data_IF_567569655445
#
_entry.id   IF_567569655445
#
_cell.length_a   1.000
_cell.length_b   1.000
_cell.length_c   1.000
_cell.angle_alpha   90.00
_cell.angle_beta   90.00
_cell.angle_gamma   90.00
#
_symmetry.space_group_name_H-M   'P 1'
#
loop_
_entity.id
_entity.type
_entity.pdbx_description
1 polymer ?
#
# COMPACT_ATOMS: atom_id res chain seq x y z
N UNK A 1 -19.33 15.16 6.67
CA UNK A 1 -18.65 15.02 7.57
C UNK A 1 -17.86 14.01 7.08
N UNK A 2 -16.80 13.98 6.68
CA UNK A 2 -15.43 13.07 6.02
C UNK A 2 -15.12 11.98 7.07
N UNK A 3 -16.03 11.45 7.39
CA UNK A 3 -15.27 10.01 8.58
C UNK A 3 -14.80 8.93 8.01
N UNK A 4 -13.89 7.88 8.64
CA UNK A 4 -13.61 6.70 8.57
C UNK A 4 -14.94 5.25 8.53
N UNK A 5 -14.98 5.23 7.14
CA UNK A 5 -16.27 4.13 7.10
C UNK A 5 -15.91 2.89 7.36
N UNK A 6 -15.84 2.04 8.26
CA UNK A 6 -15.60 0.74 8.24
C UNK A 6 -16.29 0.24 7.75
N UNK A 7 -15.97 -1.04 7.38
CA UNK A 7 -16.86 -1.78 6.51
C UNK A 7 -16.03 -3.53 6.28
N UNK A 8 -16.96 -4.36 6.55
CA UNK A 8 -16.38 -5.70 6.65
C UNK A 8 -16.44 -6.24 4.89
N UNK A 9 -16.01 -7.18 4.22
CA UNK A 9 -15.64 -7.85 3.30
C UNK A 9 -16.94 -8.81 3.17
N UNK A 10 -17.55 -8.48 1.76
CA UNK A 10 -18.22 -9.82 1.68
C UNK A 10 -17.55 -10.85 1.03
N UNK A 11 -16.34 -11.16 1.03
CA UNK A 11 -15.40 -12.07 0.46
C UNK A 11 -14.87 -12.76 1.68
N UNK A 12 -14.40 -13.91 1.67
CA UNK A 12 -14.43 -14.87 1.94
C UNK A 12 -12.52 -15.39 2.16
N UNK A 13 -11.69 -15.57 2.99
CA UNK A 13 -10.68 -15.57 2.82
C UNK A 13 -9.83 -17.09 2.52
N UNK A 14 -10.81 -18.03 2.74
CA UNK A 14 -11.32 -19.39 2.26
C UNK A 14 -11.31 -19.26 1.33
N UNK A 15 -11.91 -18.44 0.40
CA UNK A 15 -12.53 -18.56 -0.97
C UNK A 15 -11.30 -17.51 -1.69
N UNK A 16 -10.14 -17.23 -1.31
CA UNK A 16 -9.33 -17.12 -2.17
C UNK A 16 -8.67 -17.68 -3.09
N UNK A 17 -8.07 -17.64 -4.60
CA UNK A 17 -7.29 -18.08 -5.25
C UNK A 17 -6.05 -17.82 -5.19
N UNK A 18 -5.48 -17.05 -4.56
CA UNK A 18 -4.09 -17.05 -4.35
C UNK A 18 -3.92 -16.53 -3.25
N UNK A 19 -3.43 -16.92 -2.31
CA UNK A 19 -2.49 -16.12 -0.94
C UNK A 19 -1.01 -16.08 -0.73
N UNK A 20 -0.34 -15.60 -0.37
CA UNK A 20 0.99 -15.13 0.20
C UNK A 20 1.19 -14.41 1.63
N UNK A 21 2.21 -14.97 2.43
CA UNK A 21 2.60 -14.54 3.54
C UNK A 21 4.00 -13.53 3.03
N UNK A 22 3.81 -12.46 3.33
CA UNK A 22 5.27 -11.89 3.50
C UNK A 22 5.86 -11.46 4.30
N UNK A 23 7.09 -12.05 5.16
CA UNK A 23 7.37 -11.59 5.94
C UNK A 23 8.08 -9.69 5.99
N UNK A 24 8.75 -9.30 7.11
CA UNK A 24 9.37 -7.97 7.47
C UNK A 24 9.89 -7.99 6.30
N UNK A 25 10.15 -6.94 5.51
CA UNK A 25 11.11 -6.13 5.04
C UNK A 25 10.95 -6.82 3.65
N UNK A 26 10.40 -7.70 3.35
CA UNK A 26 10.42 -8.04 1.67
C UNK A 26 9.01 -7.17 0.97
N UNK A 27 9.66 -7.76 -0.28
CA UNK A 27 8.65 -6.81 -1.33
C UNK A 27 8.05 -8.27 -2.10
N UNK A 28 6.87 -7.37 -2.55
CA UNK A 28 5.80 -8.05 -3.43
C UNK A 28 5.43 -7.51 -4.39
N UNK A 29 5.32 -8.17 -5.70
CA UNK A 29 4.55 -7.30 -6.84
C UNK A 29 3.63 -8.83 -7.55
N UNK A 30 2.69 -8.02 -8.14
CA UNK A 30 1.56 -8.86 -8.72
C UNK A 30 0.96 -7.87 -9.73
N UNK A 31 0.51 -8.76 -11.39
CA UNK A 31 -0.28 -8.06 -11.65
C UNK A 31 -1.97 -8.29 -11.15
N UNK A 32 -2.96 -7.26 -11.02
CA UNK A 32 -4.08 -7.65 -10.92
C UNK A 32 -4.99 -7.04 -12.17
N UNK A 33 -5.82 -7.90 -12.56
CA UNK A 33 -6.84 -7.50 -13.49
C UNK A 33 -8.39 -6.92 -13.30
N UNK A 34 -8.49 -6.11 -14.13
CA UNK A 34 -9.81 -5.15 -13.93
C UNK A 34 -11.24 -6.08 -13.67
N UNK A 35 -11.61 -6.02 -12.50
CA UNK A 35 -12.76 -6.55 -11.97
C UNK A 35 -12.03 -7.65 -10.67
N UNK A 36 -10.86 -7.87 -10.61
CA UNK A 36 -10.44 -8.46 -9.79
C UNK A 36 -10.07 -7.70 -8.15
N UNK A 37 -9.98 -8.36 -7.03
CA UNK A 37 -10.09 -8.39 -5.69
C UNK A 37 -8.79 -8.34 -5.08
N UNK A 38 -8.24 -7.69 -4.28
CA UNK A 38 -6.91 -8.14 -3.90
C UNK A 38 -7.22 -7.33 -2.28
N UNK A 39 -6.83 -8.22 -1.41
CA UNK A 39 -6.72 -7.53 -0.18
C UNK A 39 -5.11 -7.42 0.74
N UNK A 40 -4.51 -6.78 1.37
CA UNK A 40 -3.67 -6.99 2.60
C UNK A 40 -4.44 -6.98 3.64
N UNK A 41 -4.02 -7.74 4.54
CA UNK A 41 -4.66 -8.45 6.31
C UNK A 41 -3.27 -8.38 6.74
N UNK A 42 -3.12 -7.51 8.06
CA UNK A 42 -2.70 -7.89 8.67
C UNK A 42 -2.53 -8.79 9.97
N UNK A 43 -1.54 -9.68 10.07
CA UNK A 43 -1.44 -11.08 10.73
C UNK A 43 -1.48 -10.65 12.27
N UNK A 44 -0.62 -10.01 12.81
CA UNK A 44 0.38 -10.16 13.73
C UNK A 44 0.21 -8.68 14.41
N UNK A 45 -0.35 -7.73 13.44
CA UNK A 45 -0.89 -6.16 14.18
C UNK A 45 0.65 -5.31 14.06
N UNK A 46 0.06 -4.04 13.60
CA UNK A 46 0.69 -2.73 13.67
C UNK A 46 2.50 -2.70 12.84
N UNK A 47 1.62 -3.36 11.12
CA UNK A 47 2.79 -3.40 10.55
C UNK A 47 1.83 -2.13 9.46
N UNK A 48 2.94 -1.55 9.02
CA UNK A 48 3.25 -0.67 7.98
C UNK A 48 3.33 -1.07 6.41
N UNK A 49 2.58 -0.80 5.27
CA UNK A 49 3.31 -1.64 3.95
C UNK A 49 2.51 -0.41 3.13
N UNK A 50 3.91 0.25 2.30
CA UNK A 50 4.54 0.69 1.69
C UNK A 50 3.75 0.13 -0.04
N UNK A 51 2.73 0.43 -0.33
CA UNK A 51 2.35 0.30 -1.54
C UNK A 51 1.86 1.06 -2.83
N UNK A 52 2.55 0.72 -4.54
CA UNK A 52 2.39 1.66 -5.14
C UNK A 52 1.60 0.57 -6.35
N UNK A 53 1.12 1.73 -6.99
CA UNK A 53 0.45 0.87 -8.11
C UNK A 53 0.45 1.36 -9.73
N UNK A 54 0.58 0.90 -10.34
CA UNK A 54 0.86 0.90 -12.06
C UNK A 54 0.10 1.03 -12.71
N UNK A 55 -0.48 1.66 -14.19
CA UNK A 55 -1.54 1.46 -15.07
C UNK A 55 -0.42 -0.18 -15.97
N UNK A 56 -1.06 -1.43 -16.41
CA UNK A 56 -0.88 -2.21 -16.69
C UNK A 56 -0.58 -2.16 -18.65
N UNK A 57 -1.88 -1.15 -19.05
CA UNK A 57 -1.66 -0.36 -20.20
C UNK A 57 -0.48 0.89 -20.43
N UNK A 58 -0.05 1.27 -19.53
CA UNK A 58 1.20 2.60 -19.59
C UNK A 58 1.34 2.90 -18.18
N UNK A 59 2.75 1.85 -17.98
CA UNK A 59 3.25 2.11 -16.96
C UNK A 59 4.14 3.67 -15.95
N UNK A 60 4.28 4.22 -17.13
CA UNK A 60 4.41 5.88 -16.83
C UNK A 60 3.14 6.29 -15.95
N UNK A 61 2.03 6.22 -16.19
CA UNK A 61 0.91 6.68 -15.64
C UNK A 61 0.44 5.76 -14.24
N UNK A 62 1.08 6.03 -13.09
CA UNK A 62 1.66 5.19 -11.90
C UNK A 62 0.38 5.66 -11.52
N UNK A 63 0.29 5.57 -9.50
CA UNK A 63 -0.80 6.19 -9.08
C UNK A 63 -0.39 7.68 -8.62
N UNK A 64 -1.35 8.57 -8.42
CA UNK A 64 -1.57 9.61 -7.98
C UNK A 64 -2.17 10.02 -6.75
N UNK A 65 -0.77 10.49 -5.88
CA UNK A 65 -1.75 10.91 -4.19
C UNK A 65 -2.76 12.23 -4.81
N UNK A 66 -1.95 12.98 -5.26
CA UNK A 66 -2.73 14.37 -5.73
C UNK A 66 -3.93 14.64 -5.88
N UNK A 67 -4.34 13.67 -7.17
CA UNK A 67 -5.43 13.00 -7.81
C UNK A 67 -6.20 12.26 -7.15
N UNK A 68 -5.72 11.65 -6.66
CA UNK A 68 -6.80 10.87 -5.06
C UNK A 68 -7.48 12.07 -4.53
N UNK A 69 -6.65 12.93 -3.54
CA UNK A 69 -6.69 13.45 -2.58
C UNK A 69 -7.89 14.61 -3.15
N UNK A 70 -7.60 15.04 -4.49
CA UNK A 70 -8.35 15.95 -4.98
C UNK A 70 -9.58 16.14 -5.13
N UNK A 71 -9.92 14.89 -5.41
CA UNK A 71 -11.02 13.64 -6.07
C UNK A 71 -11.80 13.12 -5.28
N UNK A 72 -11.51 12.95 -3.85
CA UNK A 72 -12.04 12.28 -2.74
C UNK A 72 -12.08 13.71 -1.98
N UNK A 73 -11.32 14.88 -2.27
CA UNK A 73 -11.68 16.01 -1.16
C UNK A 73 -11.04 15.75 0.35
N UNK A 74 -9.96 14.68 0.82
CA UNK A 74 -9.59 14.21 2.02
C UNK A 74 -8.51 13.70 1.45
N UNK A 75 -7.58 13.40 2.29
CA UNK A 75 -6.57 13.24 2.41
C UNK A 75 -6.46 12.03 3.14
N UNK A 76 -7.04 11.03 3.67
CA UNK A 76 -7.40 10.18 4.24
C UNK A 76 -8.38 9.18 3.45
N UNK A 77 -7.37 7.90 3.56
CA UNK A 77 -8.42 6.83 2.43
C UNK A 77 -9.21 6.01 3.51
N UNK A 78 -10.65 5.41 2.69
CA UNK A 78 -11.27 4.89 3.35
C UNK A 78 -12.59 4.09 2.74
N UNK A 79 -13.11 2.87 3.20
CA UNK A 79 -14.16 2.42 2.33
C UNK A 79 -14.87 3.53 1.05
N UNK A 80 -14.76 3.29 -0.26
CA UNK A 80 -15.54 3.53 -1.32
C UNK A 80 -13.90 4.81 -2.03
N UNK A 81 -13.38 4.92 -1.16
CA UNK A 81 -11.95 5.70 -1.97
C UNK A 81 -11.69 5.35 -3.02
N UNK A 82 -11.69 5.96 -4.33
CA UNK A 82 -11.02 5.73 -5.07
C UNK A 82 -9.33 5.97 -5.61
N UNK A 83 -8.60 5.48 -5.86
CA UNK A 83 -7.27 5.28 -6.23
C UNK A 83 -6.60 5.83 -7.68
N UNK A 84 -6.19 6.35 -7.77
CA UNK A 84 -6.60 7.57 -9.08
C UNK A 84 -4.80 7.57 -9.93
N UNK A 85 -4.49 7.24 -11.07
CA UNK A 85 -2.92 8.03 -11.43
C UNK A 85 -2.77 9.08 -11.76
N UNK A 86 -2.07 9.55 -12.04
CA UNK A 86 -1.75 10.98 -12.16
C UNK A 86 -2.72 11.83 -13.46
N UNK A 87 -2.91 10.85 -14.65
CA UNK A 87 -4.09 11.09 -15.32
C UNK A 87 -5.50 11.77 -15.18
N UNK A 88 -5.48 11.22 -13.49
CA UNK A 88 -6.76 11.10 -12.78
C UNK A 88 -7.47 9.68 -13.28
N UNK A 89 -7.17 8.53 -14.34
CA UNK A 89 -7.46 7.53 -14.20
C UNK A 89 -8.19 6.65 -13.12
N UNK A 90 -8.88 6.01 -12.74
CA UNK A 90 -9.99 5.32 -11.99
C UNK A 90 -8.34 3.99 -11.70
N UNK A 91 -8.05 3.22 -10.67
CA UNK A 91 -6.91 2.23 -10.79
C UNK A 91 -7.43 1.44 -9.88
N UNK A 92 -7.93 1.78 -8.66
CA UNK A 92 -8.53 0.57 -7.69
C UNK A 92 -9.62 1.73 -6.74
N UNK A 93 -10.64 0.53 -5.98
CA UNK A 93 -11.26 0.92 -5.33
C UNK A 93 -11.44 0.49 -4.34
N UNK A 94 -10.99 1.21 -2.94
CA UNK A 94 -11.53 0.58 -1.70
C UNK A 94 -12.72 -0.12 -1.42
N UNK A 95 -12.80 -1.36 -1.46
CA UNK A 95 -14.16 -1.95 -0.92
C UNK A 95 -14.75 -2.49 0.28
N UNK A 96 -13.79 -2.56 1.11
CA UNK A 96 -13.82 -2.94 2.63
C UNK A 96 -12.27 -2.47 3.22
N UNK A 97 -12.54 -1.55 4.18
CA UNK A 97 -11.30 -1.14 5.58
C UNK A 97 -11.74 -1.55 6.63
N UNK A 98 -10.91 -2.06 7.04
CA UNK A 98 -11.50 -2.17 8.84
C UNK A 98 -10.43 -1.54 9.72
N UNK A 99 -9.20 -0.45 9.27
CA UNK A 99 -8.50 0.57 10.00
C UNK A 99 -8.30 1.64 10.23
N UNK A 100 -8.74 2.45 9.06
CA UNK A 100 -9.24 3.57 8.53
C UNK A 100 -8.17 4.82 8.52
N UNK A 101 -6.90 4.07 8.61
CA UNK A 101 -5.39 5.11 8.90
C UNK A 101 -4.99 4.49 7.55
N UNK A 102 -4.42 5.81 6.47
CA UNK A 102 -3.36 4.89 5.98
C UNK A 102 -2.80 6.56 5.13
N UNK A 103 -1.86 6.15 4.88
CA UNK A 103 -0.59 7.65 5.13
C UNK A 103 -0.74 8.16 3.54
N UNK A 104 -0.83 9.11 2.99
CA UNK A 104 -1.13 9.16 1.78
C UNK A 104 0.39 10.28 1.50
N UNK A 105 0.77 10.64 2.18
CA UNK A 105 2.27 11.88 2.05
C UNK A 105 3.25 11.60 2.59
N UNK A 106 3.40 10.98 3.15
CA UNK A 106 5.26 10.35 4.11
C UNK A 106 5.71 9.74 2.32
N UNK A 107 4.97 9.23 1.60
CA UNK A 107 6.28 8.23 0.92
C UNK A 107 7.07 7.57 1.29
N UNK A 108 7.81 6.45 0.56
CA UNK A 108 8.37 5.64 0.45
C UNK A 108 9.65 5.86 1.19
N UNK A 109 10.02 5.12 2.35
CA UNK A 109 11.31 5.54 2.99
C UNK A 109 12.34 4.93 2.26
N UNK A 110 13.47 5.92 2.17
CA UNK A 110 14.98 5.44 1.30
C UNK A 110 16.64 5.63 2.40
N UNK A 111 17.06 5.23 2.19
CA UNK A 111 18.69 4.99 3.01
C UNK A 111 18.82 6.74 3.28
N UNK A 112 18.46 8.16 2.34
CA UNK A 112 18.57 8.68 2.61
C UNK A 112 17.53 9.56 4.13
N UNK A 113 16.49 9.36 3.79
CA UNK A 113 15.65 9.85 4.68
C UNK A 113 15.46 8.91 6.17
N UNK A 114 16.13 7.64 6.37
CA UNK A 114 16.45 6.82 7.13
C UNK A 114 17.67 7.57 7.81
N UNK A 115 18.68 8.22 6.85
CA UNK A 115 19.84 8.75 7.35
C UNK A 115 19.17 9.67 8.63
N UNK A 116 18.48 10.89 7.50
CA UNK A 116 18.10 11.99 8.23
C UNK A 116 17.50 11.82 9.38
N UNK A 117 16.58 10.59 9.36
CA UNK A 117 15.29 10.54 10.71
C UNK A 117 15.83 10.45 11.83
N UNK A 118 16.71 9.26 11.63
CA UNK A 118 17.45 8.28 12.76
C UNK A 118 18.68 8.41 12.88
N UNK A 119 19.72 9.69 12.64
CA UNK A 119 21.49 9.48 12.46
C UNK A 119 21.88 8.46 11.92
N UNK A 120 21.64 7.06 11.39
CA UNK A 120 22.08 6.07 10.78
C UNK A 120 23.38 6.08 9.62
N UNK A 121 24.14 7.10 9.59
CA UNK A 121 24.87 7.44 9.11
C UNK A 121 25.86 6.39 8.30
N UNK A 122 25.82 5.73 9.39
CA UNK A 122 27.17 4.66 10.07
C UNK A 122 26.83 3.27 9.24
N UNK A 123 25.56 3.19 9.03
CA UNK A 123 24.67 1.82 8.68
C UNK A 123 23.88 1.57 7.50
N UNK A 124 23.79 1.19 6.73
CA UNK A 124 23.22 0.65 5.80
C UNK A 124 21.82 0.20 6.43
N UNK A 125 20.38 0.87 6.09
CA UNK A 125 19.40 0.51 6.57
C UNK A 125 17.92 -0.04 5.11
N UNK A 126 17.84 -1.70 5.11
CA UNK A 126 17.06 -1.92 4.24
C UNK A 126 15.31 -0.95 4.07
N UNK A 127 15.18 -0.22 2.50
CA UNK A 127 14.26 0.49 3.25
C UNK A 127 13.32 0.17 1.34
N UNK A 128 12.31 0.67 2.15
CA UNK A 128 11.26 0.32 0.97
C UNK A 128 11.19 0.34 -0.76
N UNK A 129 11.74 1.83 -0.55
CA UNK A 129 12.58 2.32 -2.16
C UNK A 129 13.42 1.20 -2.84
N UNK A 130 14.05 0.59 -1.74
CA UNK A 130 15.07 -0.38 -2.44
C UNK A 130 14.53 -1.37 -2.49
N UNK A 131 13.26 -2.09 -1.74
CA UNK A 131 12.20 -3.23 -1.68
C UNK A 131 11.93 -3.00 -3.43
N UNK A 132 11.09 -2.13 -3.76
CA UNK A 132 10.41 -1.63 -4.90
C UNK A 132 11.38 -1.90 -6.10
N UNK A 133 12.96 -1.24 -5.98
CA UNK A 133 13.68 -1.08 -7.14
C UNK A 133 14.32 -2.75 -7.40
N UNK A 134 14.13 -3.93 -6.42
CA UNK A 134 14.68 -4.84 -6.46
C UNK A 134 13.20 -5.99 -7.03
N UNK A 135 12.24 -5.66 -7.22
CA UNK A 135 10.99 -5.89 -7.84
C UNK A 135 11.37 -5.88 -9.10
N UNK A 136 10.94 -4.54 -9.39
CA UNK A 136 11.16 -3.70 -10.82
C UNK A 136 11.87 -4.62 -11.70
N UNK A 137 13.57 -4.40 -10.98
CA UNK A 137 14.91 -4.88 -11.52
C UNK A 137 14.82 -6.46 -12.87
N UNK A 138 12.96 -7.67 -11.93
CA UNK A 138 13.15 -8.67 -13.20
C UNK A 138 11.92 -8.30 -14.03
N UNK A 139 11.40 -7.30 -13.89
CA UNK A 139 10.47 -6.83 -15.58
C UNK A 139 11.25 -6.22 -16.22
N UNK A 140 10.40 -5.74 -17.40
CA UNK A 140 10.70 -5.34 -18.68
C UNK A 140 10.22 -3.67 -18.33
N UNK A 141 9.46 -3.17 -17.59
CA UNK A 141 9.57 -2.15 -17.37
C UNK A 141 10.58 -1.26 -17.24
N UNK A 142 10.18 0.05 -17.64
CA UNK A 142 11.57 1.11 -17.59
C UNK A 142 11.61 2.23 -16.03
N UNK A 143 11.34 1.29 -15.05
CA UNK A 143 10.64 2.25 -13.90
C UNK A 143 12.39 2.26 -13.23
N UNK A 144 11.90 3.98 -12.71
CA UNK A 144 13.46 4.32 -12.31
C UNK A 144 13.10 4.30 -10.71
N UNK A 145 14.10 4.76 -9.51
CA UNK A 145 13.88 5.06 -8.58
C UNK A 145 13.19 6.23 -8.49
N UNK A 146 13.34 7.52 -9.11
CA UNK A 146 12.83 8.52 -9.02
C UNK A 146 11.21 8.44 -9.40
N UNK A 147 10.72 7.04 -10.03
CA UNK A 147 9.39 7.25 -10.20
C UNK A 147 8.69 6.29 -9.66
N UNK A 148 9.33 6.03 -8.36
CA UNK A 148 8.53 5.31 -7.12
C UNK A 148 7.66 6.08 -6.52
N UNK A 149 7.49 7.22 -6.53
CA UNK A 149 6.63 7.91 -5.62
C UNK A 149 5.76 8.70 -6.80
N UNK A 150 4.75 8.79 -6.38
CA UNK A 150 3.71 8.49 -4.76
C UNK A 150 3.46 7.07 -4.35
N UNK A 151 3.64 6.71 -3.57
CA UNK A 151 2.92 5.74 -2.95
C UNK A 151 2.02 5.56 -1.61
N UNK A 152 1.35 4.83 -1.39
CA UNK A 152 0.20 4.82 -0.07
C UNK A 152 1.23 3.79 1.10
N UNK A 153 1.14 4.46 2.02
CA UNK A 153 1.49 3.94 3.26
C UNK A 153 0.43 3.14 4.04
N UNK A 154 -0.52 1.79 3.81
CA UNK A 154 -1.26 1.62 4.23
C UNK A 154 -0.85 0.86 5.72
N UNK A 155 -1.94 1.56 6.80
CA UNK A 155 -2.00 0.96 8.02
C UNK A 155 -1.26 1.93 8.94
N UNK A 156 -0.99 3.01 8.22
CA UNK A 156 0.30 3.87 8.84
C UNK A 156 -0.63 5.47 9.51
N UNK A 157 -0.03 5.20 10.83
CA UNK A 157 -1.06 6.33 11.39
C UNK A 157 -0.07 7.85 11.09
N UNK A 158 -0.54 9.10 10.33
CA UNK A 158 -0.04 9.99 10.52
C UNK A 158 -0.94 11.15 10.60
N UNK A 159 -1.14 11.43 11.97
CA UNK A 159 -2.29 13.00 12.20
C UNK A 159 -1.34 13.96 11.69
N UNK A 160 -2.55 14.91 10.67
CA UNK A 160 -2.69 16.28 10.44
C UNK A 160 -3.01 17.13 11.07
N UNK A 161 -2.40 18.20 11.76
CA UNK A 161 -2.68 19.01 13.06
C UNK A 161 -3.59 19.82 12.10
N UNK A 162 -4.56 20.80 12.88
CA UNK A 162 -4.82 22.15 12.04
C UNK A 162 -3.94 23.05 11.53
N UNK A 163 -2.59 22.94 11.81
CA UNK A 163 -1.61 23.95 11.85
C UNK A 163 -0.80 23.44 10.52
N UNK A 164 -0.89 22.93 10.14
CA UNK A 164 -0.42 21.35 9.79
C UNK A 164 0.79 20.68 9.41
N UNK A 165 0.69 20.76 11.02
CA UNK A 165 1.76 19.55 11.81
C UNK A 165 1.42 18.03 11.50
N UNK A 166 2.69 17.40 11.25
CA UNK A 166 2.60 16.31 10.20
C UNK A 166 3.73 15.49 11.59
N UNK A 167 2.95 14.22 12.02
CA UNK A 167 3.72 13.42 12.74
C UNK A 167 3.54 11.62 12.88
N UNK A 168 4.43 11.03 12.94
CA UNK A 168 4.06 9.60 12.65
C UNK A 168 3.87 8.96 14.13
N UNK A 169 2.83 8.83 14.23
CA UNK A 169 2.09 8.00 15.83
C UNK A 169 1.85 6.96 15.46
N UNK A 170 1.78 6.20 16.97
CA UNK A 170 1.47 4.62 16.46
C UNK A 170 0.51 3.97 15.82
N UNK A 171 0.78 2.98 15.24
CA UNK A 171 0.13 2.26 14.60
C UNK A 171 -1.49 1.76 14.79
N UNK A 172 -2.27 1.89 14.23
CA UNK A 172 -3.81 1.56 14.46
C UNK A 172 -4.33 0.13 14.06
N UNK A 173 -2.96 -0.49 13.23
CA UNK A 173 -3.35 -1.80 12.90
C UNK A 173 -3.47 -2.65 14.12
N UNK A 174 -4.00 -3.88 13.84
CA UNK A 174 -4.01 -5.28 15.27
C UNK A 174 -4.95 -6.25 14.14
N UNK A 175 -4.40 -7.54 15.02
CA UNK A 175 -4.25 -8.96 14.24
C UNK A 175 -5.41 -9.01 13.62
N UNK A 176 -5.76 -9.55 12.23
CA UNK A 176 -6.84 -9.72 11.50
C UNK A 176 -7.54 -8.17 10.97
N UNK A 177 -7.12 -7.24 11.54
CA UNK A 177 -7.16 -5.83 10.57
C UNK A 177 -7.00 -5.89 8.70
N UNK A 178 -7.55 -5.24 8.20
CA UNK A 178 -7.23 -5.52 6.84
C UNK A 178 -7.76 -4.00 6.12
N UNK A 179 -7.46 -4.04 4.82
CA UNK A 179 -7.69 -3.06 3.34
C UNK A 179 -8.20 -4.05 2.45
N UNK A 180 -9.00 -3.76 1.25
CA UNK A 180 -9.30 -4.28 0.51
C UNK A 180 -9.62 -3.51 -0.71
N UNK A 181 -9.09 -3.93 -1.93
CA UNK A 181 -8.98 -2.91 -2.77
C UNK A 181 -9.72 -3.90 -4.40
N UNK A 182 -10.99 -3.71 -5.22
CA UNK A 182 -11.12 -3.80 -6.03
C UNK A 182 -10.75 -3.24 -7.40
N UNK A 183 -9.92 -3.64 -8.51
CA UNK A 183 -9.66 -3.64 -10.10
C UNK A 183 -10.36 -2.72 -10.77
N UNK A 184 -10.10 -1.33 -11.07
CA UNK A 184 -10.88 -1.05 -12.07
C UNK A 184 -10.67 -0.85 -13.52
N UNK A 185 -8.93 -0.70 -13.22
CA UNK A 185 -8.23 -1.17 -14.70
C UNK A 185 -7.49 -1.92 -14.37
N UNK A 186 -6.62 -2.73 -15.49
CA UNK A 186 -5.39 -3.85 -15.35
C UNK A 186 -4.43 -2.55 -14.38
N UNK A 187 -3.77 -3.43 -13.46
CA UNK A 187 -2.47 -2.81 -13.03
C UNK A 187 -1.70 -3.35 -12.13
N UNK A 188 -0.33 -3.48 -11.89
CA UNK A 188 0.57 -3.99 -11.50
C UNK A 188 0.53 -3.38 -10.57
N UNK A 189 1.02 -4.30 -9.23
CA UNK A 189 1.19 -3.57 -7.84
C UNK A 189 2.29 -3.92 -7.16
N UNK A 190 2.92 -3.00 -6.62
CA UNK A 190 4.15 -3.26 -5.88
C UNK A 190 3.95 -2.79 -4.38
N UNK A 191 4.56 -3.57 -3.30
CA UNK A 191 4.28 -3.96 -2.19
C UNK A 191 5.48 -4.20 -1.67
N UNK A 192 6.26 -3.23 -0.49
CA UNK A 192 6.98 -3.53 0.35
C UNK A 192 6.80 -3.33 2.17
N UNK A 193 6.59 -4.66 2.55
CA UNK A 193 6.62 -4.97 4.10
C UNK A 193 7.24 -3.90 4.68
N UNK A 194 7.12 -3.09 5.29
CA UNK A 194 8.49 -1.63 5.69
C UNK A 194 8.94 -2.60 6.79
N UNK A 195 10.40 -2.49 6.48
CA UNK A 195 11.38 -3.10 7.04
C UNK A 195 11.82 -2.18 8.72
N UNK A 196 11.46 -0.74 8.71
CA UNK A 196 11.62 0.14 9.51
C UNK A 196 11.59 -0.13 10.83
N UNK A 197 12.69 -0.18 11.73
CA UNK A 197 13.11 -0.77 13.29
C UNK A 197 12.47 0.73 14.05
N UNK A 198 12.50 2.04 13.94
CA UNK A 198 12.38 2.68 14.47
C UNK A 198 10.98 3.70 14.31
N UNK A 199 9.99 3.10 13.97
CA UNK A 199 8.83 3.74 13.15
C UNK A 199 7.77 3.57 14.39
N UNK A 200 7.00 4.45 14.86
CA UNK A 200 6.01 3.65 15.68
C UNK A 200 4.85 3.18 15.10
N UNK A 201 4.62 3.21 13.44
CA UNK A 201 3.29 2.32 12.80
C UNK A 201 4.30 1.15 12.71
N UNK A 202 5.05 0.67 13.03
CA UNK A 202 5.68 -0.55 13.15
C UNK A 202 5.60 -1.39 14.33
N UNK A 203 5.15 -0.38 15.20
CA UNK A 203 5.54 -0.22 17.08
C UNK A 203 6.81 -1.09 17.32
N UNK A 204 7.61 -0.49 16.48
CA UNK A 204 9.27 -0.60 16.04
C UNK A 204 9.73 -2.28 16.30
N UNK A 205 8.83 -2.49 15.86
CA UNK A 205 9.06 -4.67 15.54
C UNK A 205 8.14 -5.07 14.64
N UNK A 206 8.78 -4.78 12.57
CA UNK A 206 8.14 -4.99 11.53
C UNK A 206 8.09 -6.56 11.83
N UNK A 207 6.52 -6.97 11.69
CA UNK A 207 5.71 -8.27 11.48
C UNK A 207 5.08 -9.06 9.98
N UNK A 208 4.51 -10.08 10.01
CA UNK A 208 4.25 -10.10 8.64
C UNK A 208 3.07 -9.89 8.32
N UNK A 209 2.59 -10.05 6.95
CA UNK A 209 1.34 -9.83 6.10
C UNK A 209 1.14 -10.77 5.79
N UNK A 210 -0.55 -10.80 5.33
CA UNK A 210 -1.02 -12.25 4.32
C UNK A 210 -1.61 -11.28 3.26
N UNK A 211 -1.62 -11.49 2.23
CA UNK A 211 -1.77 -10.97 1.17
C UNK A 211 -2.54 -12.14 0.35
N UNK A 212 -4.01 -11.50 0.10
CA UNK A 212 -4.99 -12.30 -0.71
C UNK A 212 -5.78 -11.84 -2.11
N UNK A 213 -6.33 -12.91 -3.04
CA UNK A 213 -6.77 -12.43 -3.77
C UNK A 213 -8.35 -13.40 -3.93
N UNK A 214 -8.91 -12.91 -3.32
CA UNK A 214 -10.66 -13.64 -3.30
C UNK A 214 -11.68 -13.24 -4.43
N UNK A 215 -11.18 -13.66 -5.67
CA UNK A 215 -12.09 -13.32 -6.93
C UNK A 215 -12.26 -14.82 -7.35
N UNK A 216 -13.08 -15.58 -7.35
CA UNK A 216 -13.34 -16.89 -8.38
C UNK A 216 -13.39 -16.61 -10.09
N UNK A 217 -13.01 -15.69 -10.46
CA UNK A 217 -13.11 -15.35 -11.60
C UNK A 217 -12.46 -15.80 -12.71
N UNK A 218 -10.90 -15.90 -11.77
CA UNK A 218 -9.74 -15.83 -13.08
C UNK A 218 -9.51 -17.51 -13.48
N UNK A 219 -9.81 -18.57 -11.97
CA UNK A 219 -9.38 -19.93 -12.90
C UNK A 219 -10.09 -20.38 -14.30
N UNK A 220 -10.67 -19.82 -14.90
CA UNK A 220 -12.29 -20.28 -15.90
C UNK A 220 -10.42 -19.51 -17.04
N UNK A 221 -10.01 -18.57 -17.10
CA UNK A 221 -9.48 -18.63 -18.35
C UNK A 221 -7.86 -18.74 -18.52
N UNK A 222 -7.52 -19.30 -17.92
CA UNK A 222 -5.94 -19.96 -17.63
C UNK A 222 -6.12 -21.53 -18.47
N UNK A 223 -7.06 -22.71 -18.88
CA UNK A 223 -6.71 -23.50 -19.13
C UNK A 223 -7.19 -23.67 -20.80
#
# INVERSE_FOLDING_TARGET
MYGFIEKDSDLKIEDAVYDEVLNAGLGWMHELKKGQTFRILDIEGNQAVDTTFYDLENPEDHYGAVQTIVAQKNIYLTTGSILRAESGKPLLEITADKTGRHDTLGGACSSQSNTVRYAREKRYMHNCRDSFMLQLADTTADIKKRDLAPNINFFMNVPITKEGGYKFDDGVSAPGKYVEMKALADVMILISNCPQLNNPCNAYNPTCLLYTSPSPRDYAASR
#
